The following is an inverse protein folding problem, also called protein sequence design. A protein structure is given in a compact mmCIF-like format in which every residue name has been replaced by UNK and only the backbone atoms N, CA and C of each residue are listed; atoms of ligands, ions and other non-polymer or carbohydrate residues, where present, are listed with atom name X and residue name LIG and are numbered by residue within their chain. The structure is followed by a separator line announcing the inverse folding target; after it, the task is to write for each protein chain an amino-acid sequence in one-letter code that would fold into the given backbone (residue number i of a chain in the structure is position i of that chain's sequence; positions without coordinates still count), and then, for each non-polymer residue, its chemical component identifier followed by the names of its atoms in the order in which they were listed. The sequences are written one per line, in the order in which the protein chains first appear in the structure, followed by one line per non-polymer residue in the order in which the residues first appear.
data_IF_319707284710
#
_entry.id   IF_319707284710
#
_cell.length_a   1.000
_cell.length_b   1.000
_cell.length_c   1.000
_cell.angle_alpha   90.00
_cell.angle_beta   90.00
_cell.angle_gamma   90.00
#
_symmetry.space_group_name_H-M   'P 1'
#
loop_
_entity.id
_entity.type
_entity.pdbx_description
1 polymer ?
#
# COMPACT_ATOMS: atom_id res chain seq x y z
N UNK A 1 -64.76 -65.24 -42.89
CA UNK A 1 -63.31 -64.28 -43.88
C UNK A 1 -63.12 -63.53 -42.71
N UNK A 2 -62.46 -63.84 -42.08
CA UNK A 2 -62.25 -62.15 -41.18
C UNK A 2 -60.79 -61.63 -41.21
N UNK A 3 -60.80 -60.14 -41.24
CA UNK A 3 -59.58 -59.39 -41.58
C UNK A 3 -59.07 -59.01 -39.85
N UNK A 4 -57.62 -58.95 -40.49
CA UNK A 4 -56.88 -58.72 -39.34
C UNK A 4 -56.87 -57.33 -39.23
N UNK A 5 -56.64 -57.29 -38.21
CA UNK A 5 -56.30 -55.49 -37.63
C UNK A 5 -54.77 -55.56 -37.07
N UNK A 6 -54.19 -54.81 -37.79
CA UNK A 6 -52.44 -54.68 -37.44
C UNK A 6 -52.71 -53.17 -36.37
N UNK A 7 -52.29 -53.90 -35.00
CA UNK A 7 -51.98 -52.43 -33.98
C UNK A 7 -50.29 -51.51 -34.37
N UNK A 8 -50.18 -51.00 -34.97
CA UNK A 8 -48.47 -50.33 -34.71
C UNK A 8 -48.62 -49.80 -33.52
N UNK A 9 -47.62 -50.24 -32.65
CA UNK A 9 -47.29 -49.41 -31.68
C UNK A 9 -45.92 -48.76 -32.08
N UNK A 10 -46.45 -46.99 -31.51
CA UNK A 10 -45.10 -46.26 -31.98
C UNK A 10 -44.07 -46.30 -30.71
N UNK A 11 -43.59 -46.66 -30.58
CA UNK A 11 -42.46 -46.41 -29.17
C UNK A 11 -42.32 -44.61 -29.24
N UNK A 12 -42.36 -44.06 -28.42
CA UNK A 12 -42.05 -42.66 -29.28
C UNK A 12 -40.04 -42.48 -27.82
N UNK A 13 -39.33 -42.59 -28.34
CA UNK A 13 -37.94 -42.02 -27.69
C UNK A 13 -37.92 -40.66 -27.22
N UNK A 14 -38.06 -40.31 -25.82
CA UNK A 14 -38.36 -39.31 -25.22
C UNK A 14 -36.41 -39.45 -25.19
N UNK A 15 -35.45 -38.16 -25.74
CA UNK A 15 -34.63 -38.03 -25.80
C UNK A 15 -34.69 -37.01 -24.70
N UNK A 16 -34.06 -37.16 -23.66
CA UNK A 16 -33.23 -36.26 -22.66
C UNK A 16 -33.11 -35.34 -23.27
N UNK A 17 -32.65 -34.36 -23.27
CA UNK A 17 -31.83 -32.94 -23.50
C UNK A 17 -31.15 -32.88 -21.96
N UNK A 18 -29.75 -33.44 -22.92
CA UNK A 18 -29.13 -33.14 -21.28
C UNK A 18 -28.46 -32.02 -21.43
N UNK A 19 -28.91 -30.92 -20.48
CA UNK A 19 -28.37 -29.80 -20.36
C UNK A 19 -26.89 -30.12 -19.82
N UNK A 20 -25.50 -29.60 -20.34
CA UNK A 20 -24.31 -29.63 -19.68
C UNK A 20 -24.55 -28.98 -18.83
N UNK A 21 -24.56 -28.83 -17.31
CA UNK A 21 -24.35 -28.07 -16.19
C UNK A 21 -23.47 -27.16 -16.51
N UNK A 22 -23.27 -25.85 -16.41
CA UNK A 22 -22.18 -24.88 -16.59
C UNK A 22 -21.17 -25.28 -15.88
N UNK A 23 -20.05 -25.21 -15.97
CA UNK A 23 -18.88 -25.39 -15.17
C UNK A 23 -19.35 -24.77 -13.72
N UNK A 24 -18.65 -25.36 -12.40
CA UNK A 24 -19.25 -25.18 -11.03
C UNK A 24 -17.16 -24.03 -11.20
N UNK A 25 -17.95 -22.66 -10.36
CA UNK A 25 -17.08 -21.82 -10.61
C UNK A 25 -15.92 -22.57 -10.29
N UNK A 26 -15.00 -22.53 -10.84
CA UNK A 26 -13.62 -23.29 -10.31
C UNK A 26 -13.05 -21.56 -9.82
N UNK A 27 -12.39 -21.65 -8.55
CA UNK A 27 -12.21 -20.52 -7.71
C UNK A 27 -11.04 -20.27 -8.60
N UNK A 28 -10.71 -19.22 -9.23
CA UNK A 28 -9.83 -18.73 -9.88
C UNK A 28 -8.52 -19.28 -8.98
N UNK A 29 -7.45 -19.77 -10.27
CA UNK A 29 -6.20 -20.46 -9.49
C UNK A 29 -5.52 -18.89 -8.81
N UNK A 30 -4.60 -19.86 -7.96
CA UNK A 30 -3.44 -18.93 -7.32
C UNK A 30 -2.78 -18.51 -7.89
N UNK A 31 -1.68 -17.18 -7.81
CA UNK A 31 -1.13 -16.31 -8.46
C UNK A 31 0.52 -16.34 -7.19
N UNK A 32 0.80 -17.39 -8.25
CA UNK A 32 2.19 -18.11 -6.98
C UNK A 32 3.43 -18.01 -7.47
N UNK A 33 3.71 -17.09 -8.73
CA UNK A 33 4.89 -16.41 -9.62
C UNK A 33 4.61 -15.32 -10.01
N UNK A 34 5.87 -14.50 -10.28
CA UNK A 34 5.61 -13.39 -11.00
C UNK A 34 5.70 -13.94 -12.30
N UNK A 35 5.19 -12.87 -13.48
CA UNK A 35 5.48 -13.00 -14.78
C UNK A 35 6.55 -12.99 -15.14
N UNK A 36 8.09 -12.91 -14.47
CA UNK A 36 8.88 -12.72 -14.73
C UNK A 36 10.08 -12.86 -13.83
N UNK A 37 11.27 -13.24 -14.16
CA UNK A 37 12.22 -13.29 -13.02
C UNK A 37 12.38 -11.19 -12.58
N UNK A 38 13.26 -11.19 -11.29
CA UNK A 38 13.49 -9.82 -11.30
C UNK A 38 15.21 -9.59 -11.43
N UNK A 39 15.56 -8.82 -12.26
CA UNK A 39 16.74 -8.17 -11.73
C UNK A 39 17.17 -8.55 -10.45
N UNK A 40 18.66 -8.22 -10.40
CA UNK A 40 19.56 -8.16 -9.17
C UNK A 40 19.33 -6.49 -8.88
N UNK A 41 18.94 -5.59 -9.54
CA UNK A 41 18.41 -3.72 -9.89
C UNK A 41 17.39 -4.12 -8.84
N UNK A 42 16.10 -4.59 -9.29
CA UNK A 42 15.36 -4.77 -9.21
C UNK A 42 14.94 -5.25 -7.46
N UNK A 43 15.27 -6.37 -7.23
CA UNK A 43 15.54 -7.17 -5.75
C UNK A 43 16.09 -6.32 -4.81
N UNK A 44 17.54 -5.32 -5.54
CA UNK A 44 18.31 -4.08 -4.51
C UNK A 44 17.46 -3.13 -4.72
N UNK A 45 16.64 -2.44 -4.98
CA UNK A 45 15.44 -1.67 -5.04
C UNK A 45 14.38 -2.30 -4.30
N UNK A 46 13.82 -2.79 -4.52
CA UNK A 46 12.68 -3.21 -3.38
C UNK A 46 13.23 -3.32 -1.87
N UNK A 47 14.79 -4.39 -1.72
CA UNK A 47 15.30 -4.07 -0.49
C UNK A 47 15.07 -2.66 0.10
N UNK A 48 16.01 -1.97 -0.55
CA UNK A 48 15.90 -0.26 -0.33
C UNK A 48 14.90 0.23 -0.03
N UNK A 49 13.49 -0.21 -0.89
CA UNK A 49 12.33 0.73 -0.71
C UNK A 49 11.94 0.30 0.96
N UNK A 50 11.79 -0.95 1.90
CA UNK A 50 11.13 -1.59 2.89
C UNK A 50 12.43 -1.65 3.77
N UNK A 51 13.66 -1.17 3.41
CA UNK A 51 14.20 -0.72 4.33
C UNK A 51 14.24 0.97 4.90
N UNK A 52 13.34 1.89 3.65
CA UNK A 52 13.05 2.86 3.82
C UNK A 52 11.94 3.05 4.84
N UNK A 53 11.21 2.24 4.32
CA UNK A 53 9.68 2.12 4.68
C UNK A 53 9.80 1.89 6.34
N UNK A 54 10.19 0.52 7.04
CA UNK A 54 10.66 0.51 8.29
C UNK A 54 10.86 1.72 9.27
N UNK A 55 12.48 2.43 8.20
CA UNK A 55 12.83 3.81 8.54
C UNK A 55 12.24 4.76 8.68
N UNK A 56 11.10 5.20 8.22
CA UNK A 56 9.93 6.07 8.11
C UNK A 56 8.77 5.80 9.20
N UNK A 57 8.19 4.29 9.45
CA UNK A 57 7.99 3.97 10.51
C UNK A 57 7.95 4.30 12.08
N UNK A 58 9.41 4.19 12.11
CA UNK A 58 10.24 4.05 13.28
C UNK A 58 10.53 5.87 13.61
N UNK A 59 10.72 6.25 12.48
CA UNK A 59 11.09 7.98 12.52
C UNK A 59 9.60 8.84 13.35
N UNK A 60 8.76 8.78 12.50
CA UNK A 60 7.60 9.13 12.77
C UNK A 60 6.83 8.73 13.84
N UNK A 61 7.15 7.58 14.52
CA UNK A 61 6.41 6.85 15.65
C UNK A 61 7.15 7.17 16.78
N UNK A 62 8.75 8.01 16.69
CA UNK A 62 9.36 8.58 17.63
C UNK A 62 8.43 10.17 17.65
N UNK A 63 8.22 10.75 16.54
CA UNK A 63 7.76 12.13 16.79
C UNK A 63 6.31 12.25 16.96
N UNK A 64 5.57 11.49 16.65
CA UNK A 64 3.89 11.31 16.43
C UNK A 64 3.80 11.13 18.17
N UNK A 65 2.57 11.51 18.80
CA UNK A 65 1.97 10.73 19.83
C UNK A 65 1.67 9.06 19.73
N UNK A 66 2.08 8.64 21.26
CA UNK A 66 2.03 7.02 21.60
C UNK A 66 1.01 6.69 20.98
N UNK A 67 -0.07 7.65 21.27
CA UNK A 67 -1.65 7.20 20.70
C UNK A 67 -2.27 7.45 19.11
N UNK A 68 -1.08 8.21 18.68
CA UNK A 68 -1.82 8.24 17.19
C UNK A 68 -1.83 6.72 16.55
N UNK A 69 -2.30 6.64 15.92
CA UNK A 69 -2.69 5.97 13.98
C UNK A 69 -1.66 6.60 13.34
N UNK A 70 -0.54 5.57 12.83
CA UNK A 70 0.38 5.96 12.12
C UNK A 70 -0.34 5.31 10.40
N UNK A 71 -0.19 5.76 9.22
CA UNK A 71 -0.16 4.90 7.84
C UNK A 71 0.26 5.45 7.10
N UNK A 72 1.44 4.96 6.02
CA UNK A 72 1.90 5.73 5.09
C UNK A 72 2.35 4.56 4.20
N UNK A 73 2.27 5.26 2.54
CA UNK A 73 2.60 4.30 1.47
C UNK A 73 4.21 4.58 0.99
N UNK A 74 5.09 3.75 2.12
CA UNK A 74 6.62 4.14 1.56
C UNK A 74 7.22 4.10 0.37
N UNK A 75 6.59 3.10 -0.93
CA UNK A 75 6.86 3.19 -2.00
C UNK A 75 6.35 3.94 -2.28
N UNK A 76 5.32 4.99 -2.43
CA UNK A 76 4.99 6.43 -2.41
C UNK A 76 5.65 7.26 -2.65
N UNK A 77 6.31 7.08 -1.32
CA UNK A 77 6.99 8.49 -1.12
C UNK A 77 8.91 8.03 -1.55
N UNK A 78 8.98 7.20 -1.82
CA UNK A 78 10.19 6.56 -2.29
C UNK A 78 10.17 7.10 -4.06
N UNK A 79 9.41 6.64 -4.55
CA UNK A 79 8.81 7.09 -6.22
C UNK A 79 9.12 8.61 -6.02
N UNK A 80 8.73 9.40 -5.01
CA UNK A 80 8.50 11.11 -5.13
C UNK A 80 9.76 11.56 -5.29
N UNK A 81 10.64 10.71 -3.96
CA UNK A 81 11.91 11.43 -4.05
C UNK A 81 12.70 10.78 -5.02
N UNK A 82 12.34 9.83 -5.42
CA UNK A 82 13.61 9.30 -6.47
C UNK A 82 13.19 9.93 -7.65
N UNK A 83 12.03 10.61 -8.52
CA UNK A 83 11.87 11.73 -8.88
C UNK A 83 12.60 12.95 -8.77
N UNK A 84 12.74 13.10 -7.74
CA UNK A 84 13.70 14.61 -7.29
C UNK A 84 14.90 14.30 -7.43
N UNK A 85 15.72 12.81 -7.02
CA UNK A 85 16.46 12.55 -6.67
C UNK A 85 17.63 12.47 -8.58
N UNK A 86 16.63 12.15 -9.19
CA UNK A 86 17.32 12.54 -10.52
C UNK A 86 17.81 13.59 -10.64
N UNK A 87 17.27 14.79 -10.46
CA UNK A 87 17.67 16.06 -10.29
C UNK A 87 19.12 16.55 -9.25
N UNK A 88 19.03 15.72 -8.32
CA UNK A 88 20.12 15.96 -7.34
C UNK A 88 21.78 15.46 -7.82
N UNK A 89 22.47 16.19 -7.57
CA UNK A 89 23.90 16.28 -7.81
C UNK A 89 24.55 16.41 -6.30
N UNK A 90 25.85 15.66 -6.09
CA UNK A 90 27.00 16.43 -5.05
C UNK A 90 26.41 15.98 -4.07
N UNK A 91 26.90 16.40 -2.77
CA UNK A 91 26.23 16.16 -1.55
C UNK A 91 24.81 15.62 -1.45
N UNK A 92 23.94 16.51 -1.64
CA UNK A 92 22.49 16.27 -1.81
C UNK A 92 22.17 15.09 -2.18
N UNK A 93 22.57 14.74 -3.46
CA UNK A 93 22.57 13.19 -4.16
C UNK A 93 23.03 12.17 -3.54
N UNK A 94 24.22 12.05 -2.54
CA UNK A 94 24.80 11.27 -1.32
C UNK A 94 23.50 11.31 -0.27
N UNK A 95 23.46 12.20 0.17
CA UNK A 95 22.15 12.74 1.01
C UNK A 95 20.60 11.99 0.72
N UNK A 96 20.19 11.97 -0.94
CA UNK A 96 19.08 11.53 -0.94
C UNK A 96 19.55 9.80 -0.94
N UNK A 97 20.52 9.40 -1.65
CA UNK A 97 20.69 7.93 -1.64
C UNK A 97 21.11 7.09 -0.30
N UNK A 98 21.43 7.98 0.69
CA UNK A 98 21.56 7.42 1.91
C UNK A 98 20.32 7.21 2.68
N UNK A 99 19.33 8.25 2.68
CA UNK A 99 18.20 8.75 3.17
C UNK A 99 17.10 7.54 2.41
N UNK A 100 17.38 7.08 1.51
CA UNK A 100 16.45 5.97 0.77
C UNK A 100 17.25 5.09 0.54
N UNK A 101 18.27 4.41 1.26
CA UNK A 101 18.74 3.37 1.00
C UNK A 101 19.29 2.90 -0.41
N UNK A 102 19.49 4.08 -1.23
CA UNK A 102 19.94 3.54 -2.43
C UNK A 102 21.31 3.20 -2.75
N UNK A 103 21.95 2.99 -1.78
CA UNK A 103 23.54 3.28 -2.08
C UNK A 103 24.42 1.61 -2.36
N UNK A 104 24.93 2.46 -3.65
CA UNK A 104 25.89 1.13 -4.43
C UNK A 104 24.43 0.51 -5.40
N UNK A 105 23.58 1.49 -5.75
CA UNK A 105 22.76 1.40 -7.26
C UNK A 105 23.09 2.71 -7.91
N UNK A 106 23.17 2.50 -9.01
CA UNK A 106 23.37 3.67 -10.02
C UNK A 106 22.06 4.64 -10.39
N UNK A 107 22.05 5.62 -10.14
CA UNK A 107 20.65 6.25 -10.71
C UNK A 107 19.96 5.42 -12.15
N UNK A 108 20.54 5.11 -12.94
CA UNK A 108 19.98 4.84 -14.02
C UNK A 108 19.66 2.98 -13.74
N UNK A 109 20.04 2.07 -13.18
CA UNK A 109 19.42 1.15 -12.19
C UNK A 109 18.43 1.24 -11.46
N UNK A 110 18.05 2.56 -10.74
CA UNK A 110 17.37 2.91 -9.45
C UNK A 110 15.91 3.10 -10.75
N UNK A 111 16.71 4.10 -11.82
CA UNK A 111 15.33 4.23 -12.76
C UNK A 111 14.65 3.47 -13.90
N UNK A 112 15.52 2.53 -14.82
CA UNK A 112 14.88 1.13 -15.08
C UNK A 112 14.50 0.10 -13.72
N UNK A 113 14.92 -0.08 -12.74
CA UNK A 113 14.03 -0.75 -11.91
C UNK A 113 12.68 -0.48 -11.04
N UNK A 114 12.32 1.12 -11.35
CA UNK A 114 11.49 1.93 -10.91
C UNK A 114 10.14 1.33 -12.01
N UNK A 115 10.73 1.87 -13.03
CA UNK A 115 9.79 1.38 -14.23
C UNK A 115 9.55 -0.13 -14.17
N UNK A 116 10.20 -0.17 -14.15
CA UNK A 116 9.90 -2.31 -14.13
C UNK A 116 9.14 -2.74 -13.34
N UNK A 117 9.25 -2.31 -12.03
CA UNK A 117 8.37 -2.22 -10.52
C UNK A 117 7.15 -1.83 -11.05
N UNK A 118 6.87 -0.81 -11.74
CA UNK A 118 5.76 0.15 -11.45
C UNK A 118 5.04 -0.81 -12.93
N UNK A 119 5.32 -1.46 -14.07
CA UNK A 119 4.82 -2.01 -14.71
C UNK A 119 4.41 -3.43 -14.07
N UNK A 120 5.46 -3.91 -13.47
CA UNK A 120 5.19 -5.60 -12.80
C UNK A 120 3.92 -5.60 -12.11
N UNK A 121 3.87 -4.54 -10.80
CA UNK A 121 2.60 -4.27 -9.73
C UNK A 121 1.44 -4.09 -10.34
N UNK A 122 1.13 -3.15 -11.30
CA UNK A 122 0.33 -2.46 -12.14
C UNK A 122 -0.50 -3.91 -12.77
N UNK A 123 -0.15 -4.95 -13.41
CA UNK A 123 -0.73 -5.74 -13.89
C UNK A 123 -1.17 -7.38 -13.30
N UNK A 124 -0.47 -7.30 -12.06
CA UNK A 124 0.42 -8.81 -11.23
C UNK A 124 -1.16 -9.76 -10.85
N UNK A 125 -2.15 -9.00 -9.86
CA UNK A 125 -3.52 -9.34 -9.79
C UNK A 125 -4.65 -8.58 -10.31
N UNK A 126 -5.08 -9.20 -11.71
CA UNK A 126 -6.36 -8.75 -12.53
C UNK A 126 -7.70 -8.61 -11.15
N UNK A 127 -7.87 -9.26 -9.96
CA UNK A 127 -8.56 -9.31 -8.80
C UNK A 127 -7.93 -7.99 -7.94
N UNK A 128 -7.31 -7.63 -8.25
CA UNK A 128 -6.72 -6.54 -7.14
C UNK A 128 -6.86 -5.33 -7.97
N UNK A 129 -7.25 -3.81 -7.48
CA UNK A 129 -6.77 -2.95 -8.29
C UNK A 129 -5.66 -1.89 -7.67
N UNK A 130 -4.78 -1.82 -8.29
CA UNK A 130 -3.69 -1.72 -7.92
C UNK A 130 -3.32 -0.39 -8.39
N UNK A 131 -3.10 0.94 -8.43
CA UNK A 131 -2.69 1.64 -9.42
C UNK A 131 -1.67 2.98 -8.82
N UNK A 132 -0.75 2.88 -9.65
CA UNK A 132 0.25 4.30 -9.07
C UNK A 132 0.07 5.26 -10.35
N UNK A 133 0.43 6.55 -9.67
CA UNK A 133 0.29 7.80 -10.57
C UNK A 133 1.70 8.68 -9.98
N UNK A 134 2.30 9.37 -11.06
CA UNK A 134 3.25 10.38 -10.85
C UNK A 134 2.84 11.88 -11.61
N UNK A 135 3.17 12.73 -10.77
CA UNK A 135 3.14 13.95 -11.54
C UNK A 135 4.17 15.11 -11.06
N UNK A 136 4.49 15.52 -11.76
CA UNK A 136 5.62 17.16 -11.59
C UNK A 136 4.79 17.88 -12.05
N UNK A 137 4.07 19.34 -11.28
CA UNK A 137 3.88 20.22 -11.51
C UNK A 137 4.52 21.29 -11.15
N UNK A 138 4.93 21.94 -11.83
CA UNK A 138 6.02 23.58 -11.88
C UNK A 138 5.35 24.73 -12.36
N UNK A 139 5.77 25.79 -11.44
CA UNK A 139 5.38 27.10 -11.61
C UNK A 139 5.82 27.79 -13.12
N UNK A 140 4.97 28.02 -13.91
CA UNK A 140 5.00 29.17 -15.54
C UNK A 140 6.40 29.65 -15.39
N UNK A 141 6.34 30.36 -14.48
CA UNK A 141 7.79 31.64 -14.36
C UNK A 141 8.65 31.10 -14.45
N UNK A 142 8.83 30.06 -13.87
CA UNK A 142 9.95 28.88 -13.80
C UNK A 142 10.49 27.99 -14.56
N UNK A 143 9.56 27.97 -15.93
CA UNK A 143 9.78 26.94 -17.18
C UNK A 143 10.74 26.65 -17.66
N UNK A 144 11.63 28.24 -17.80
CA UNK A 144 12.83 28.07 -18.40
C UNK A 144 14.36 27.90 -17.71
N UNK A 145 13.84 27.54 -16.30
CA UNK A 145 14.97 27.08 -15.51
C UNK A 145 14.80 25.32 -15.43
N UNK A 146 14.00 24.94 -15.72
CA UNK A 146 13.62 23.74 -16.28
C UNK A 146 14.52 22.81 -17.17
N UNK A 147 15.23 21.91 -17.19
CA UNK A 147 15.83 20.91 -17.64
C UNK A 147 15.26 19.97 -18.23
N UNK A 148 15.34 19.91 -20.22
CA UNK A 148 13.96 18.90 -20.74
C UNK A 148 14.51 17.43 -20.30
N UNK A 149 15.87 17.17 -20.16
CA UNK A 149 15.95 15.84 -19.73
C UNK A 149 15.72 15.60 -18.61
N UNK A 150 15.72 16.32 -17.26
CA UNK A 150 14.93 15.63 -15.91
C UNK A 150 13.62 15.33 -16.35
N UNK A 151 13.14 16.29 -17.18
CA UNK A 151 11.46 15.99 -17.55
C UNK A 151 11.14 14.47 -18.45
N UNK A 152 12.42 14.39 -19.22
CA UNK A 152 12.22 13.45 -19.98
C UNK A 152 12.13 11.81 -19.01
N UNK A 153 13.49 11.85 -18.35
CA UNK A 153 13.81 11.03 -17.31
C UNK A 153 12.23 10.71 -16.60
N UNK A 154 11.86 11.74 -15.87
CA UNK A 154 10.49 11.09 -14.98
C UNK A 154 9.11 10.82 -16.09
N UNK A 155 9.21 11.03 -16.95
CA UNK A 155 8.32 10.62 -17.65
C UNK A 155 8.61 9.69 -17.99
N UNK A 156 9.94 9.05 -18.86
CA UNK A 156 10.36 7.83 -19.94
C UNK A 156 10.19 6.50 -18.17
N UNK A 157 10.62 6.89 -17.53
CA UNK A 157 10.90 6.02 -15.70
C UNK A 157 9.73 5.53 -14.77
N UNK A 158 9.32 6.83 -14.27
CA UNK A 158 8.20 7.09 -13.40
C UNK A 158 7.14 6.92 -13.90
N UNK A 159 6.69 7.10 -15.57
CA UNK A 159 4.91 7.62 -16.09
C UNK A 159 4.36 8.55 -15.45
N UNK A 160 5.34 9.81 -15.48
CA UNK A 160 4.85 11.02 -14.77
C UNK A 160 3.84 11.94 -15.96
N UNK A 161 3.39 12.60 -15.30
CA UNK A 161 1.91 13.55 -16.03
C UNK A 161 3.01 14.70 -15.54
N UNK A 162 3.46 15.51 -16.24
CA UNK A 162 4.41 16.49 -16.34
C UNK A 162 3.61 17.97 -16.95
N UNK A 163 3.16 18.72 -16.40
CA UNK A 163 2.72 20.06 -16.36
C UNK A 163 2.80 21.02 -16.19
N UNK A 164 3.47 22.32 -16.67
CA UNK A 164 3.92 23.50 -16.66
C UNK A 164 2.13 24.52 -15.76
N UNK A 165 2.02 25.02 -14.64
CA UNK A 165 0.52 26.03 -14.16
C UNK A 165 1.09 27.15 -13.91
N UNK A 166 0.48 28.69 -13.71
CA UNK A 166 0.77 29.27 -13.26
C UNK A 166 0.24 29.22 -11.44
N UNK A 167 1.28 28.74 -11.27
CA UNK A 167 0.84 28.72 -9.50
C UNK A 167 -0.03 30.54 -8.44
N UNK A 168 -0.07 31.46 -9.48
CA UNK A 168 -0.76 32.49 -8.68
C UNK A 168 -2.13 32.89 -9.25
N UNK A 169 -2.30 31.19 -10.19
CA UNK A 169 -4.06 31.49 -10.73
C UNK A 169 -4.51 30.56 -9.81
N UNK A 170 -5.75 31.35 -9.28
CA UNK A 170 -6.22 30.73 -7.93
C UNK A 170 -6.89 28.94 -8.22
N UNK A 171 -7.00 28.44 -9.84
CA UNK A 171 -7.33 27.54 -10.03
C UNK A 171 -6.58 26.44 -9.98
N UNK A 172 -5.01 26.71 -9.73
CA UNK A 172 -3.99 25.98 -10.03
C UNK A 172 -4.39 24.46 -8.94
N UNK A 173 -4.31 24.98 -7.59
CA UNK A 173 -4.22 24.08 -6.86
C UNK A 173 -5.55 23.04 -6.66
N UNK A 174 -6.60 23.62 -7.50
CA UNK A 174 -8.19 22.91 -7.75
C UNK A 174 -7.29 21.42 -9.19
N UNK A 175 -6.75 22.25 -9.63
CA UNK A 175 -6.06 21.15 -10.95
C UNK A 175 -5.30 20.53 -10.47
N UNK A 176 -4.80 20.50 -9.66
CA UNK A 176 -3.45 19.51 -8.79
C UNK A 176 -3.70 18.69 -7.91
N UNK A 177 -5.08 19.12 -7.14
CA UNK A 177 -5.88 18.56 -6.43
C UNK A 177 -6.83 17.61 -7.07
N UNK A 178 -7.34 18.16 -8.22
CA UNK A 178 -8.48 17.41 -9.12
C UNK A 178 -7.51 16.00 -9.32
N UNK A 179 -6.29 16.37 -9.87
CA UNK A 179 -5.19 15.39 -10.33
C UNK A 179 -5.25 14.05 -9.66
N UNK A 180 -4.64 14.50 -8.19
CA UNK A 180 -4.65 13.55 -7.29
C UNK A 180 -6.19 12.73 -6.75
N UNK A 181 -7.10 13.90 -6.50
CA UNK A 181 -8.67 13.03 -6.29
C UNK A 181 -8.91 12.11 -7.16
N UNK A 182 -8.57 11.86 -8.60
CA UNK A 182 -8.99 11.34 -9.54
C UNK A 182 -8.66 10.09 -9.33
N UNK A 183 -7.05 10.11 -9.33
CA UNK A 183 -5.68 9.54 -9.62
C UNK A 183 -6.07 8.38 -8.08
N UNK A 184 -6.66 8.53 -7.48
CA UNK A 184 -7.00 7.91 -6.11
C UNK A 184 -8.55 7.56 -5.53
N UNK A 185 -9.22 7.54 -7.07
CA UNK A 185 -10.60 7.42 -6.88
C UNK A 185 -11.60 7.99 -5.80
N UNK A 186 -11.29 9.54 -5.47
CA UNK A 186 -11.97 10.01 -4.46
C UNK A 186 -11.43 9.90 -2.97
N UNK A 187 -10.34 9.38 -2.87
CA UNK A 187 -9.58 8.84 -1.41
C UNK A 187 -8.64 9.96 -0.79
N UNK A 188 -8.15 10.64 -1.69
CA UNK A 188 -7.18 11.76 -1.28
C UNK A 188 -7.64 13.01 -2.70
N UNK A 189 -8.46 13.78 -1.98
CA UNK A 189 -9.32 15.27 -2.46
C UNK A 189 -8.14 16.21 -2.34
N UNK A 190 -7.32 16.44 -1.35
CA UNK A 190 -6.44 17.59 -1.21
C UNK A 190 -5.23 16.68 -0.98
N UNK A 191 -4.53 17.41 -1.71
CA UNK A 191 -2.82 17.05 -0.97
C UNK A 191 -1.86 18.36 -1.16
N UNK A 192 -1.72 19.04 -1.80
CA UNK A 192 -1.09 20.82 -1.69
C UNK A 192 -2.63 21.98 -1.42
N UNK A 193 -1.93 23.03 -0.27
CA UNK A 193 -2.79 24.00 0.05
C UNK A 193 -3.84 24.70 -1.08
N UNK A 194 -4.66 25.55 -0.61
CA UNK A 194 -5.55 25.81 -1.47
C UNK A 194 -5.75 27.34 -0.86
N UNK A 195 -4.91 28.48 -1.22
CA UNK A 195 -4.40 28.70 -2.76
C UNK A 195 -2.63 28.01 -2.87
N UNK A 196 -1.89 28.32 -3.44
CA UNK A 196 -0.63 27.89 -3.42
C UNK A 196 -0.23 28.77 -2.54
N UNK A 197 1.05 29.21 -1.83
CA UNK A 197 2.20 29.70 -1.15
C UNK A 197 2.60 30.84 -2.24
N UNK A 198 2.54 31.90 -2.08
CA UNK A 198 2.93 32.94 -3.36
C UNK A 198 4.41 32.86 -2.99
N UNK A 199 4.93 32.49 -1.98
CA UNK A 199 6.22 31.86 -1.67
C UNK A 199 6.98 31.09 -1.90
N UNK A 200 7.78 30.29 -2.27
CA UNK A 200 9.27 29.72 -2.28
C UNK A 200 8.69 28.53 -2.75
N UNK A 201 7.45 28.35 -3.62
CA UNK A 201 7.42 26.64 -4.10
C UNK A 201 7.58 26.69 -5.77
N UNK A 202 8.51 26.72 -6.71
CA UNK A 202 8.39 26.53 -7.81
C UNK A 202 8.16 24.58 -8.39
N UNK A 203 7.89 23.84 -7.93
CA UNK A 203 7.29 22.75 -7.94
C UNK A 203 7.20 21.87 -6.79
N UNK A 204 5.64 20.92 -7.57
CA UNK A 204 5.25 19.67 -7.07
C UNK A 204 5.67 18.42 -7.43
N UNK A 205 5.98 17.50 -7.29
CA UNK A 205 6.36 16.29 -7.19
C UNK A 205 5.32 15.64 -6.26
N UNK A 206 4.53 14.12 -7.12
CA UNK A 206 3.60 13.80 -6.20
C UNK A 206 3.42 12.06 -6.97
N UNK A 207 3.78 11.67 -5.85
CA UNK A 207 3.20 10.27 -6.29
C UNK A 207 1.68 9.92 -5.36
N UNK A 208 0.72 9.47 -6.35
CA UNK A 208 -0.69 8.53 -5.60
C UNK A 208 -0.49 7.35 -5.55
N UNK A 209 -1.11 6.63 -4.98
CA UNK A 209 -0.89 5.40 -5.01
C UNK A 209 -2.42 4.95 -4.13
N UNK A 210 -3.06 4.00 -5.14
CA UNK A 210 -4.69 3.23 -4.38
C UNK A 210 -4.58 2.37 -4.64
N UNK A 211 -4.81 1.22 -3.61
CA UNK A 211 -5.07 -0.25 -3.48
C UNK A 211 -6.77 -0.47 -3.17
N UNK A 212 -7.06 -1.30 -4.03
CA UNK A 212 -8.11 -2.13 -3.51
C UNK A 212 -8.44 -3.95 -3.93
N UNK A 213 -8.10 -4.07 -2.60
CA UNK A 213 -8.34 -6.16 -2.73
C UNK A 213 -9.28 -6.42 -2.04
N UNK A 214 -10.25 -7.24 -2.76
CA UNK A 214 -10.89 -8.12 -2.17
C UNK A 214 -10.32 -9.17 -0.96
N UNK A 215 -10.74 -9.64 0.02
CA UNK A 215 -10.13 -10.60 0.70
C UNK A 215 -10.31 -12.07 0.06
N UNK A 216 -9.21 -12.98 -0.27
CA UNK A 216 -9.66 -14.31 -0.62
C UNK A 216 -11.06 -15.26 0.13
N UNK A 217 -11.22 -14.91 1.66
CA UNK A 217 -11.79 -15.37 2.78
C UNK A 217 -12.43 -14.08 3.56
N UNK A 218 -13.82 -13.69 3.05
CA UNK A 218 -14.77 -13.10 2.98
C UNK A 218 -15.25 -12.79 4.46
N UNK A 219 -15.10 -11.89 5.64
CA UNK A 219 -15.65 -11.65 6.81
C UNK A 219 -17.05 -11.70 6.24
N UNK A 220 -18.13 -12.43 7.13
CA UNK A 220 -19.24 -11.84 7.19
C UNK A 220 -19.43 -10.64 8.07
N UNK A 221 -20.09 -10.14 7.28
CA UNK A 221 -21.09 -8.51 7.60
C UNK A 221 -21.82 -8.93 8.91
N UNK A 222 -23.06 -10.31 8.94
CA UNK A 222 -23.83 -10.53 10.00
C UNK A 222 -23.01 -10.69 11.13
N UNK A 223 -21.75 -11.19 11.50
CA UNK A 223 -21.38 -11.63 12.64
C UNK A 223 -20.17 -10.34 12.74
N UNK A 224 -19.75 -9.74 12.43
CA UNK A 224 -19.34 -8.34 12.60
C UNK A 224 -20.21 -7.85 13.75
N UNK A 225 -19.46 -7.16 14.95
CA UNK A 225 -20.35 -6.87 16.21
C UNK A 225 -18.97 -6.14 17.33
N UNK A 226 -19.67 -6.08 17.75
CA UNK A 226 -19.27 -4.75 19.49
C UNK A 226 -18.25 -5.97 19.97
N UNK A 227 -17.14 -5.50 20.07
CA UNK A 227 -16.09 -6.28 21.06
C UNK A 227 -14.39 -5.42 21.57
N UNK A 228 -14.42 -5.93 22.50
CA UNK A 228 -13.51 -5.04 23.55
C UNK A 228 -12.24 -4.88 22.56
N UNK A 229 -11.42 -3.72 22.79
CA UNK A 229 -10.19 -3.84 22.30
C UNK A 229 -9.36 -3.17 23.53
N UNK A 230 -8.20 -3.80 23.86
CA UNK A 230 -7.42 -3.73 24.66
C UNK A 230 -6.32 -2.08 24.27
N UNK A 231 -6.53 -0.99 24.78
CA UNK A 231 -5.58 0.20 24.48
C UNK A 231 -3.94 0.13 24.95
N UNK A 232 -3.70 0.77 24.73
CA UNK A 232 -1.89 0.90 24.97
C UNK A 232 -2.21 1.42 26.21
N UNK A 233 -2.51 2.14 27.24
CA UNK A 233 -2.94 2.53 28.32
C UNK A 233 -3.63 1.63 29.72
N UNK A 234 -3.52 0.52 28.61
CA UNK A 234 -4.80 -1.08 29.49
C UNK A 234 -6.20 -0.69 29.60
N UNK A 235 -6.76 0.41 29.12
CA UNK A 235 -8.28 0.68 29.06
C UNK A 235 -9.07 0.01 28.24
N UNK A 236 -10.03 0.01 27.97
CA UNK A 236 -10.72 -0.80 26.79
C UNK A 236 -11.67 0.06 26.06
N UNK A 237 -11.09 0.21 24.63
CA UNK A 237 -12.06 0.71 24.35
C UNK A 237 -13.80 -0.48 23.11
N UNK A 238 -14.70 -0.10 22.52
CA UNK A 238 -15.34 -1.16 21.79
C UNK A 238 -15.33 -0.57 19.77
N UNK A 239 -15.01 -1.80 19.24
CA UNK A 239 -14.79 -1.40 18.38
C UNK A 239 -16.03 -2.57 17.56
N UNK A 240 -15.60 -2.69 16.05
CA UNK A 240 -16.59 -3.91 15.36
C UNK A 240 -15.47 -4.19 15.03
N UNK A 241 -15.44 -5.50 15.53
CA UNK A 241 -14.91 -6.94 15.46
C UNK A 241 -15.66 -8.00 14.30
N UNK A 242 -14.66 -8.10 13.04
CA UNK A 242 -15.35 -8.63 11.79
C UNK A 242 -14.64 -10.34 12.24
N UNK A 243 -15.53 -11.29 12.05
CA UNK A 243 -15.56 -12.68 12.08
C UNK A 243 -15.75 -13.28 10.68
N UNK A 244 -15.12 -14.65 10.48
CA UNK A 244 -15.86 -15.62 9.58
C UNK A 244 -16.53 -16.49 9.90
N UNK A 245 -16.79 -16.69 11.49
CA UNK A 245 -17.28 -17.39 11.93
C UNK A 245 -17.23 -19.24 11.80
N UNK A 246 -15.67 -19.25 11.15
CA UNK A 246 -15.73 -20.65 10.83
C UNK A 246 -14.06 -20.62 11.21
N UNK A 247 -13.32 -21.38 11.00
CA UNK A 247 -11.93 -21.50 10.94
C UNK A 247 -11.75 -21.33 8.77
N UNK A 248 -10.90 -20.18 8.28
CA UNK A 248 -10.36 -20.50 7.38
C UNK A 248 -9.05 -20.92 7.24
N UNK A 249 -8.23 -21.06 6.16
CA UNK A 249 -6.80 -21.11 5.75
C UNK A 249 -6.12 -19.47 5.74
N UNK A 250 -5.44 -18.93 6.85
CA UNK A 250 -4.66 -18.44 6.43
C UNK A 250 -3.20 -18.90 6.78
N UNK A 251 -2.15 -17.85 6.81
CA UNK A 251 -0.84 -18.09 7.32
C UNK A 251 -0.55 -17.63 8.47
N UNK A 252 -0.04 -18.39 9.46
CA UNK A 252 0.08 -17.69 11.07
C UNK A 252 1.43 -17.91 11.17
N UNK A 253 2.32 -17.10 12.20
CA UNK A 253 3.60 -17.33 12.84
C UNK A 253 3.32 -16.73 14.44
N UNK A 254 4.43 -17.09 14.89
CA UNK A 254 4.56 -16.59 16.24
C UNK A 254 5.97 -16.55 16.56
N UNK A 255 6.40 -15.24 17.00
CA UNK A 255 8.03 -15.21 17.53
C UNK A 255 8.17 -14.39 18.98
N UNK A 256 8.10 -15.24 20.09
CA UNK A 256 8.62 -14.35 21.25
C UNK A 256 7.19 -13.64 21.98
N UNK A 257 6.28 -14.37 21.53
CA UNK A 257 4.13 -13.94 21.79
C UNK A 257 4.16 -13.06 21.01
N UNK A 258 5.02 -12.74 20.17
CA UNK A 258 4.33 -11.42 19.01
C UNK A 258 3.95 -12.79 17.92
N UNK A 259 2.28 -12.17 17.56
CA UNK A 259 2.06 -12.87 16.34
C UNK A 259 1.86 -12.33 15.04
N UNK A 260 1.78 -13.65 14.13
CA UNK A 260 2.23 -12.64 12.92
C UNK A 260 0.62 -13.28 12.14
N UNK A 261 -0.25 -12.79 11.25
CA UNK A 261 -0.81 -12.88 10.75
C UNK A 261 -1.12 -12.79 9.15
N UNK A 262 -0.91 -13.40 8.38
CA UNK A 262 -1.05 -12.88 6.90
C UNK A 262 -1.95 -13.13 5.68
N UNK A 263 -2.95 -12.22 5.81
CA UNK A 263 -4.74 -12.48 4.89
C UNK A 263 -4.37 -12.24 3.34
N UNK A 264 -3.85 -12.85 2.44
CA UNK A 264 -4.53 -13.03 1.21
C UNK A 264 -5.33 -12.31 0.67
N UNK A 265 -5.57 -10.98 -0.29
CA UNK A 265 -6.28 -10.77 -1.39
C UNK A 265 -6.13 -11.09 -2.68
N UNK A 266 -7.77 -11.17 -3.55
CA UNK A 266 -7.42 -10.68 -4.81
C UNK A 266 -7.21 -12.66 -5.27
N UNK A 267 -6.30 -12.74 -5.88
CA UNK A 267 -5.55 -13.78 -6.73
C UNK A 267 -4.69 -14.45 -5.53
N UNK A 268 -4.63 -13.85 -4.60
CA UNK A 268 -3.24 -14.12 -3.54
C UNK A 268 -1.70 -13.79 -3.97
N UNK A 269 -1.35 -12.76 -5.14
CA UNK A 269 -0.53 -11.88 -4.99
C UNK A 269 -0.31 -10.91 -4.18
N UNK A 270 -1.33 -10.21 -3.52
CA UNK A 270 -1.32 -8.86 -2.35
C UNK A 270 -1.24 -10.11 -0.68
N UNK A 271 -1.34 -9.22 0.10
CA UNK A 271 -1.63 -9.88 1.59
C UNK A 271 -1.46 -8.41 2.31
N UNK A 272 -2.42 -8.55 3.41
CA UNK A 272 -2.25 -8.00 4.72
C UNK A 272 -1.78 -8.50 5.76
N UNK A 273 -0.88 -8.44 5.71
CA UNK A 273 0.31 -9.04 6.90
C UNK A 273 0.26 -7.91 8.31
N UNK A 274 0.03 -8.91 9.37
CA UNK A 274 -0.69 -7.99 10.67
C UNK A 274 0.58 -8.51 11.78
N UNK A 275 1.30 -7.82 12.79
CA UNK A 275 2.07 -8.56 13.46
C UNK A 275 1.67 -7.55 14.70
N UNK A 276 1.38 -8.85 15.68
CA UNK A 276 0.69 -8.46 16.35
C UNK A 276 2.04 -8.36 17.97
N UNK A 277 1.95 -7.57 18.66
CA UNK A 277 2.65 -7.31 20.60
C UNK A 277 1.84 -7.94 21.18
N UNK A 278 2.86 -9.03 22.48
CA UNK A 278 2.35 -9.41 22.91
C UNK A 278 1.44 -9.44 24.11
N UNK A 279 1.48 -7.49 23.84
CA UNK A 279 0.63 -6.74 25.45
C UNK A 279 0.44 -5.48 24.53
N UNK A 280 -0.71 -4.93 25.20
CA UNK A 280 -0.68 -3.51 24.37
C UNK A 280 0.24 -2.52 24.65
N UNK A 281 0.82 -2.30 25.77
CA UNK A 281 1.88 -1.48 26.05
C UNK A 281 3.19 -1.59 25.46
N UNK A 282 3.37 -2.62 24.47
CA UNK A 282 4.43 -2.81 24.20
C UNK A 282 4.42 -2.46 22.59
N UNK A 283 3.82 -2.06 22.42
CA UNK A 283 3.66 -1.31 20.25
C UNK A 283 4.63 -0.48 20.37
N UNK A 284 5.04 0.73 21.30
CA UNK A 284 6.01 2.20 20.75
C UNK A 284 7.47 0.66 20.31
N UNK A 285 7.76 0.47 21.47
CA UNK A 285 9.19 -0.74 21.87
C UNK A 285 9.11 -1.25 20.80
N UNK A 286 7.65 -1.98 20.20
CA UNK A 286 7.80 -3.00 19.47
C UNK A 286 8.26 -2.29 17.59
N UNK A 287 7.04 -1.33 17.83
CA UNK A 287 7.17 -0.17 16.47
C UNK A 287 9.18 0.07 16.21
N UNK A 288 9.99 0.61 17.73
CA UNK A 288 11.30 1.30 17.34
C UNK A 288 12.02 0.35 16.97
N UNK A 289 12.06 -1.40 17.32
CA UNK A 289 13.00 -2.54 17.19
C UNK A 289 12.15 -3.11 15.64
N UNK A 290 11.46 -2.42 15.29
CA UNK A 290 11.12 -3.25 13.75
C UNK A 290 12.19 -3.13 12.19
N UNK A 291 12.70 -3.68 12.06
CA UNK A 291 13.71 -3.76 11.16
C UNK A 291 13.54 -4.54 9.80
N UNK A 292 13.60 -4.69 8.38
CA UNK A 292 13.21 -5.62 7.04
C UNK A 292 13.90 -6.60 7.55
N UNK A 293 14.79 -6.81 8.10
CA UNK A 293 15.27 -8.34 8.70
C UNK A 293 14.72 -9.14 9.30
N UNK A 294 13.75 -8.88 10.61
CA UNK A 294 12.79 -9.26 11.37
C UNK A 294 11.72 -9.69 10.26
N UNK A 295 11.14 -8.72 9.93
CA UNK A 295 10.12 -8.91 9.06
C UNK A 295 10.42 -9.69 7.97
N UNK A 296 11.04 -10.14 7.41
CA UNK A 296 11.37 -10.67 6.37
C UNK A 296 11.80 -12.31 6.94
N UNK A 297 12.14 -12.52 8.13
CA UNK A 297 12.06 -13.76 9.27
C UNK A 297 10.55 -13.93 9.40
N UNK A 298 9.83 -13.01 9.75
CA UNK A 298 8.72 -13.34 9.73
C UNK A 298 7.91 -14.35 9.17
N UNK A 299 7.90 -13.25 7.55
CA UNK A 299 7.41 -13.45 6.44
C UNK A 299 7.93 -15.62 5.64
N UNK A 300 9.23 -15.50 6.50
CA UNK A 300 9.76 -16.43 5.83
C UNK A 300 9.04 -17.68 7.11
N UNK A 301 8.56 -17.11 8.04
CA UNK A 301 7.92 -18.06 8.69
C UNK A 301 6.93 -19.06 8.88
N UNK A 302 6.14 -18.16 8.24
CA UNK A 302 4.79 -18.24 7.82
C UNK A 302 4.19 -19.23 7.22
N UNK A 303 3.52 -20.53 8.07
CA UNK A 303 2.68 -21.29 7.96
C UNK A 303 1.40 -21.24 7.68
N UNK A 304 0.89 -22.25 6.82
CA UNK A 304 -0.77 -21.95 6.33
C UNK A 304 -1.04 -23.02 7.73
N UNK A 305 -2.07 -22.08 8.27
CA UNK A 305 -3.20 -23.04 9.08
C UNK A 305 -4.36 -23.00 9.16
N UNK A 306 -5.10 -23.64 9.65
CA UNK A 306 -6.79 -23.61 10.07
C UNK A 306 -6.98 -22.70 11.29
N UNK A 307 -7.79 -21.49 11.06
CA UNK A 307 -7.37 -20.60 12.21
C UNK A 307 -9.57 -19.67 12.62
N UNK A 308 -9.52 -19.17 13.11
CA UNK A 308 -10.62 -18.29 13.18
C UNK A 308 -9.91 -17.13 13.74
N UNK A 309 -10.22 -15.96 12.03
CA UNK A 309 -9.77 -14.92 12.53
C UNK A 309 -10.92 -13.88 13.14
N UNK A 310 -10.66 -12.99 14.16
CA UNK A 310 -10.91 -11.68 14.38
C UNK A 310 -10.33 -10.34 14.21
N UNK A 311 -10.50 -9.42 13.27
CA UNK A 311 -10.20 -8.43 12.91
C UNK A 311 -11.02 -7.40 13.09
N UNK A 312 -10.74 -6.52 14.03
CA UNK A 312 -11.60 -4.89 14.15
C UNK A 312 -11.38 -4.41 12.43
N UNK A 313 -12.42 -3.92 12.18
CA UNK A 313 -13.01 -2.44 11.51
C UNK A 313 -12.00 -1.76 11.72
N UNK A 314 -11.54 -0.96 10.21
CA UNK A 314 -11.11 0.30 10.82
C UNK A 314 -10.48 1.03 9.46
N UNK A 315 -10.83 2.56 9.32
CA UNK A 315 -10.65 3.43 8.38
C UNK A 315 -9.11 4.16 8.83
N UNK A 316 -8.60 4.49 8.24
CA UNK A 316 -7.56 5.55 8.61
C UNK A 316 -7.18 6.51 7.27
N UNK A 317 -7.65 8.04 7.99
CA UNK A 317 -6.75 8.64 6.45
C UNK A 317 -5.09 9.44 7.39
N UNK A 318 -4.20 9.61 6.85
CA UNK A 318 -3.07 10.08 7.38
C UNK A 318 -2.26 10.92 6.78
N UNK A 319 -1.82 11.82 7.33
CA UNK A 319 -1.13 12.85 6.47
C UNK A 319 -0.25 13.20 7.53
N UNK A 320 0.89 12.77 7.78
CA UNK A 320 2.12 13.24 8.51
C UNK A 320 2.51 14.58 8.79
N UNK A 321 2.48 15.02 9.88
CA UNK A 321 2.66 16.69 9.96
C UNK A 321 4.60 16.70 9.91
N UNK A 322 5.21 17.18 9.18
CA UNK A 322 6.23 17.49 8.83
C UNK A 322 7.22 16.36 8.69
N UNK A 323 7.34 16.04 7.91
CA UNK A 323 8.58 14.76 6.61
C UNK A 323 9.82 15.38 6.62
N UNK A 324 10.27 16.73 6.37
CA UNK A 324 11.45 17.51 6.35
C UNK A 324 12.55 16.89 7.40
N UNK A 325 11.91 16.82 9.27
CA UNK A 325 12.77 16.81 10.08
C UNK A 325 13.07 14.76 9.88
N UNK A 326 12.31 14.27 9.82
CA UNK A 326 12.25 13.16 9.72
C UNK A 326 13.54 12.78 7.96
N UNK A 327 13.26 12.93 7.46
CA UNK A 327 14.19 12.55 5.88
C UNK A 327 14.99 12.97 5.99
N UNK A 328 15.76 14.77 7.05
CA UNK A 328 16.80 15.03 7.74
C UNK A 328 17.67 13.99 8.52
N UNK A 329 16.80 13.27 9.32
CA UNK A 329 17.24 12.30 10.60
C UNK A 329 18.05 11.08 9.39
N UNK A 330 17.01 11.00 8.73
CA UNK A 330 17.66 9.54 7.31
C UNK A 330 18.58 10.06 6.83
N UNK A 331 19.83 11.27 7.04
CA UNK A 331 20.45 11.62 6.13
C UNK A 331 20.50 12.74 4.73
N UNK A 332 19.52 13.21 4.52
CA UNK A 332 18.43 14.10 3.35
C UNK A 332 19.23 15.31 3.90
N UNK A 333 19.77 15.48 4.88
CA UNK A 333 19.84 17.11 5.10
C UNK A 333 20.74 17.84 4.36
N UNK A 334 21.14 17.54 3.23
CA UNK A 334 21.60 18.64 2.27
C UNK A 334 20.95 18.98 1.03
N UNK A 335 19.26 18.03 1.18
CA UNK A 335 18.45 18.63 0.23
C UNK A 335 17.56 19.63 0.31
N UNK A 336 17.45 20.19 1.50
CA UNK A 336 16.44 21.61 2.43
C UNK A 336 17.13 22.20 1.98
N UNK A 337 15.72 23.36 2.00
CA UNK A 337 16.16 25.07 1.90
C UNK A 337 16.98 25.66 3.25
N UNK A 338 17.03 25.44 4.29
CA UNK A 338 17.54 25.88 5.43
C UNK A 338 18.87 25.16 5.93
N UNK A 339 19.29 24.62 4.66
CA UNK A 339 21.09 23.77 4.89
C UNK A 339 21.62 24.89 3.59
N UNK A 340 22.93 25.00 4.07
CA UNK A 340 23.60 25.65 2.78
C UNK A 340 24.47 24.57 1.61
N UNK A 341 24.31 24.88 0.51
CA UNK A 341 25.12 23.66 -0.54
C UNK A 341 24.43 22.84 -0.99
N UNK A 342 22.86 23.40 -1.04
CA UNK A 342 21.72 22.45 -2.10
C UNK A 342 22.56 22.10 -3.49
N UNK A 343 22.10 21.21 -3.96
CA UNK A 343 22.04 21.04 -5.81
C UNK A 343 21.17 20.45 -5.80
N UNK A 344 20.34 20.79 -7.03
CA UNK A 344 19.63 20.36 -7.66
C UNK A 344 19.96 20.78 -9.03
N UNK A 345 21.18 20.70 -9.73
CA UNK A 345 21.38 21.56 -11.10
C UNK A 345 21.35 20.75 -11.73
N UNK A 346 20.58 19.34 -11.87
CA UNK A 346 20.53 18.69 -12.64
C UNK A 346 18.47 18.88 -12.76
N UNK A 347 17.77 18.92 -11.93
CA UNK A 347 16.44 20.25 -12.36
C UNK A 347 16.40 21.22 -13.59
N UNK A 348 17.70 21.62 -12.47
CA UNK A 348 17.74 23.56 -13.43
C UNK A 348 18.73 24.58 -12.65
N UNK A 349 18.96 25.68 -13.02
CA UNK A 349 19.66 26.72 -12.83
C UNK A 349 21.31 26.07 -12.03
N UNK A 350 21.55 26.88 -10.66
CA UNK A 350 23.37 26.33 -10.56
C UNK A 350 23.26 25.74 -9.19
N UNK A 351 24.19 25.29 -8.26
CA UNK A 351 23.93 24.57 -7.20
C UNK A 351 23.92 25.96 -6.15
N UNK A 352 22.73 25.61 -5.50
CA UNK A 352 21.99 26.24 -4.39
C UNK A 352 20.81 27.21 -4.84
N UNK A 353 20.96 27.25 -6.38
CA UNK A 353 19.57 27.74 -6.48
C UNK A 353 18.05 27.07 -6.10
N UNK A 354 18.06 26.20 -6.28
CA UNK A 354 17.16 25.05 -5.59
C UNK A 354 17.18 24.17 -4.63
N UNK A 355 16.57 23.78 -3.79
CA UNK A 355 16.23 23.01 -2.18
C UNK A 355 14.46 22.30 -2.56
N UNK A 356 14.59 21.63 -1.47
CA UNK A 356 13.57 21.17 -1.23
C UNK A 356 12.65 21.57 -0.05
N UNK A 357 11.16 22.46 -0.30
CA UNK A 357 10.78 23.27 0.54
C UNK A 357 9.66 22.40 1.52
N UNK A 358 8.63 21.59 0.92
CA UNK A 358 8.02 20.84 2.03
C UNK A 358 7.74 19.32 1.45
N UNK A 359 7.50 18.26 1.39
CA UNK A 359 7.33 17.19 1.96
C UNK A 359 6.31 16.72 2.37
N UNK A 360 5.36 16.38 1.25
CA UNK A 360 3.38 15.96 1.27
C UNK A 360 3.38 15.02 1.29
N UNK A 361 2.66 14.41 1.92
CA UNK A 361 2.36 12.71 1.89
C UNK A 361 0.95 12.34 1.93
N UNK A 362 0.21 12.27 2.03
CA UNK A 362 -1.37 11.34 2.24
C UNK A 362 -1.44 9.75 1.87
N UNK A 363 -2.32 9.03 2.75
CA UNK A 363 -2.51 7.95 2.69
C UNK A 363 -3.50 7.73 3.33
N UNK A 364 -4.56 6.78 2.30
CA UNK A 364 -5.95 6.15 3.00
C UNK A 364 -5.67 4.63 3.05
N UNK A 365 -6.71 4.17 3.81
CA UNK A 365 -7.03 2.44 3.95
C UNK A 365 -8.25 2.36 4.32
N UNK A 366 -9.11 1.78 4.04
CA UNK A 366 -10.22 1.06 4.43
C UNK A 366 -10.62 0.01 4.80
N UNK A 367 -10.23 -0.58 6.11
CA UNK A 367 -10.30 -1.97 6.02
C UNK A 367 -11.48 -2.64 6.67
N UNK A 368 -12.40 -3.90 5.88
CA UNK A 368 -13.68 -4.31 6.42
C UNK A 368 -14.10 -5.65 5.83
N UNK A 369 -15.52 -6.08 5.79
CA UNK A 369 -15.45 -7.55 6.09
C UNK A 369 -15.25 -7.96 4.22
N UNK A 370 -15.31 -7.05 3.37
CA UNK A 370 -15.27 -7.72 1.92
C UNK A 370 -13.74 -7.76 1.37
N UNK A 371 -12.69 -6.79 2.15
CA UNK A 371 -11.78 -6.25 1.87
C UNK A 371 -10.93 -4.90 2.51
N UNK A 372 -10.17 -4.77 1.25
CA UNK A 372 -10.33 -3.38 1.32
C UNK A 372 -10.59 -2.47 0.14
N UNK A 373 -11.74 -2.12 0.63
CA UNK A 373 -12.98 -1.15 -0.17
C UNK A 373 -13.12 -2.26 -1.40
N UNK A 374 -14.89 -2.65 -0.94
CA UNK A 374 -15.48 -3.90 -1.67
C UNK A 374 -17.12 -3.52 -1.05
N UNK A 375 -18.04 -3.83 -2.28
CA UNK A 375 -19.51 -4.20 -1.92
C UNK A 375 -19.96 -5.51 -1.93
N UNK A 376 -20.70 -6.08 -1.39
CA UNK A 376 -21.43 -7.35 -1.20
C UNK A 376 -21.62 -8.36 -1.41
N UNK A 377 -21.37 -9.84 -0.82
CA UNK A 377 -21.85 -10.90 -1.06
C UNK A 377 -22.43 -12.03 0.40
N UNK A 378 -22.94 -13.61 0.21
CA UNK A 378 -23.71 -14.02 1.81
C UNK A 378 -23.14 -15.06 1.82
N UNK A 379 -23.37 -15.79 2.69
CA UNK A 379 -23.38 -17.03 3.03
C UNK A 379 -23.63 -17.84 4.27
N UNK A 380 -23.77 -18.65 4.96
CA UNK A 380 -24.70 -19.73 6.24
C UNK A 380 -23.65 -20.84 6.67
N UNK A 381 -23.05 -20.35 7.81
CA UNK A 381 -22.48 -21.61 8.68
C UNK A 381 -23.16 -22.07 9.95
N UNK A 382 -22.69 -23.42 10.22
CA UNK A 382 -22.91 -24.66 11.72
C UNK A 382 -21.73 -24.50 12.81
N UNK A 383 -21.37 -24.48 13.54
CA UNK A 383 -20.86 -24.77 14.56
C UNK A 383 -20.21 -26.32 15.39
N UNK A 384 -19.14 -25.95 15.69
CA UNK A 384 -18.62 -26.81 16.29
C UNK A 384 -18.12 -26.88 18.52
N UNK A 385 -18.44 -28.32 19.05
CA UNK A 385 -18.23 -28.25 20.49
C UNK A 385 -16.88 -28.32 21.12
N UNK A 386 -15.65 -27.25 20.19
CA UNK A 386 -14.50 -27.24 21.06
C UNK A 386 -14.22 -26.15 20.41
N UNK A 387 -13.16 -25.40 21.20
CA UNK A 387 -13.18 -24.09 21.06
C UNK A 387 -11.65 -24.17 19.93
N UNK A 388 -12.07 -23.44 18.30
CA UNK A 388 -10.78 -23.62 17.44
C UNK A 388 -9.99 -22.93 17.90
N UNK A 389 -8.45 -23.09 17.32
CA UNK A 389 -7.60 -22.11 17.06
C UNK A 389 -7.63 -20.62 16.18
N UNK A 390 -7.99 -19.58 17.46
CA UNK A 390 -8.17 -18.25 16.84
C UNK A 390 -7.10 -17.50 17.08
N UNK A 391 -7.19 -16.65 16.08
CA UNK A 391 -6.06 -15.27 16.04
C UNK A 391 -7.07 -13.88 16.25
N UNK A 392 -6.99 -13.22 17.54
CA UNK A 392 -7.78 -12.08 17.90
C UNK A 392 -6.82 -10.96 17.59
N UNK A 393 -7.28 -10.28 17.11
CA UNK A 393 -6.38 -8.89 16.86
C UNK A 393 -7.18 -7.93 18.06
N UNK A 394 -7.18 -7.92 19.11
CA UNK A 394 -7.70 -6.96 20.08
C UNK A 394 -7.29 -5.94 20.75
N UNK A 395 -5.85 -5.38 20.39
CA UNK A 395 -4.72 -4.52 20.80
C UNK A 395 -4.02 -4.03 19.83
N UNK A 396 -3.03 -3.00 19.86
CA UNK A 396 -2.02 -2.01 18.91
C UNK A 396 -1.59 -3.52 18.33
N UNK A 397 -1.58 -2.77 16.84
CA UNK A 397 -0.43 -3.79 15.99
C UNK A 397 0.13 -3.18 14.45
N UNK A 398 0.88 -3.58 14.43
CA UNK A 398 1.41 -3.09 12.90
C UNK A 398 1.07 -3.77 12.08
N UNK A 399 0.53 -3.12 10.84
CA UNK A 399 0.48 -4.12 9.55
C UNK A 399 1.02 -3.32 7.84
N UNK A 400 1.32 -4.25 7.25
CA UNK A 400 1.65 -3.89 5.91
C UNK A 400 0.72 -4.53 4.86
N UNK A 401 0.78 -3.78 4.03
CA UNK A 401 0.22 -4.55 2.82
C UNK A 401 1.10 -4.62 1.66
N UNK A 402 1.36 -5.95 0.89
CA UNK A 402 2.46 -5.82 0.56
C UNK A 402 1.95 -6.78 -0.55
N UNK A 403 3.09 -6.90 -1.80
CA UNK A 403 3.25 -7.76 -3.16
C UNK A 403 3.69 -8.96 -2.44
N UNK A 404 3.57 -10.19 -2.58
CA UNK A 404 4.00 -11.33 -2.25
C UNK A 404 4.98 -11.79 -2.20
N UNK A 405 5.35 -11.95 -3.67
CA UNK A 405 6.35 -12.65 -4.62
C UNK A 405 7.52 -11.99 -5.06
N UNK A 406 7.63 -10.04 -4.85
CA UNK A 406 8.72 -9.48 -4.68
C UNK A 406 9.18 -9.40 -3.40
N UNK A 407 7.95 -9.14 -2.36
CA UNK A 407 8.56 -8.63 -1.27
C UNK A 407 7.85 -7.02 -0.61
N UNK A 408 8.01 -6.53 -2.08
CA UNK A 408 7.29 -5.06 -2.11
C UNK A 408 6.18 -4.75 -1.41
N UNK A 409 6.84 -3.60 -0.16
CA UNK A 409 5.89 -3.32 0.99
C UNK A 409 5.10 -1.65 0.19
N UNK A 410 3.79 -2.22 0.27
CA UNK A 410 3.00 -0.93 -0.38
C UNK A 410 2.58 0.29 0.39
N UNK A 411 2.27 -0.71 1.70
CA UNK A 411 1.61 0.16 2.85
C UNK A 411 2.04 -0.07 4.14
N UNK A 412 2.57 0.85 5.13
CA UNK A 412 2.82 0.64 6.55
C UNK A 412 1.99 1.02 7.16
N UNK A 413 1.36 0.48 8.08
CA UNK A 413 1.13 0.99 9.72
C UNK A 413 0.81 1.00 10.89
N UNK A 414 0.97 1.95 11.77
CA UNK A 414 0.81 1.20 13.35
C UNK A 414 -0.96 1.71 13.18
N UNK A 415 -1.48 0.74 14.32
CA UNK A 415 -3.18 1.29 14.97
C UNK A 415 -3.00 0.81 15.82
N UNK A 416 -3.23 2.05 17.07
CA UNK A 416 -3.25 1.80 18.43
C UNK A 416 -4.97 2.46 18.86
N UNK A 417 -5.68 3.00 17.64
CA UNK A 417 -7.16 3.34 17.49
C UNK A 417 -7.82 2.92 16.48
N UNK A 418 -8.32 1.66 16.22
CA UNK A 418 -9.22 1.25 15.30
C UNK A 418 -10.41 1.81 15.22
N UNK A 419 -11.06 2.94 13.83
CA UNK A 419 -12.03 3.45 14.06
C UNK A 419 -12.90 2.72 12.83
N UNK A 420 -14.21 2.52 12.71
CA UNK A 420 -14.47 2.10 11.77
C UNK A 420 -15.50 3.53 11.20
N UNK A 421 -15.33 3.79 10.12
CA UNK A 421 -15.80 4.97 9.41
C UNK A 421 -17.47 5.05 9.10
#
# INVERSE_FOLDING_TARGET
MPRHLRVLLLAGLAAACYEPSAPADRAPARITALPRELTAAERRLIEADNRFAFKILRELAARESPDSNIFVSPLSMAMALGMTYNGAAGATAEGMARALELEGLTLDEVNHSYRDLIALLRGLDPRVTFEIANSIWYDLDYAAVFQPGFIETNQTYFDATVQALDFGDPTAAGTINGWVNESTRGRIPTIVPDPIPEDDVIMYLINAIYFKGDWIERFDKRLTRDAPFRRRDGSTATVRMMSHGKEVDARVAYDGGIGILDLPYGGGAYSMTIALPPEPGDIEAFTAELTQERWDAWIAALDSTSVQVFLPKFRQAYAPEGLIPVLKTLGMTPAFCDELGTDFSGIGGSPGDLCITSVDHKAFVDVNEEGTEAAAATAVGVGLTSAPPSFTVDRPFVFAIRENLSGTILFLGRIVHPKAG
#
